data_IF_639859137016
#
_entry.id   IF_639859137016
#
_cell.length_a   1.000
_cell.length_b   1.000
_cell.length_c   1.000
_cell.angle_alpha   90.00
_cell.angle_beta   90.00
_cell.angle_gamma   90.00
#
_symmetry.space_group_name_H-M   'P 1'
#
loop_
_entity.id
_entity.type
_entity.pdbx_description
1 polymer ?
#
# COMPACT_ATOMS: atom_id res chain seq x y z
N UNK A 1 0.04 4.02 -4.87
CA UNK A 1 -0.83 3.22 -5.00
C UNK A 1 -0.57 1.94 -5.74
N UNK A 2 0.91 1.23 -5.62
CA UNK A 2 1.31 0.13 -6.32
C UNK A 2 0.25 -0.97 -6.66
N UNK A 3 0.48 -1.73 -7.43
CA UNK A 3 -0.51 -3.66 -7.96
C UNK A 3 -0.09 -4.35 -6.57
N UNK A 4 -1.61 -4.65 -6.23
CA UNK A 4 -2.10 -6.07 -5.51
C UNK A 4 -1.17 -7.28 -5.30
N UNK A 5 0.10 -7.73 -4.30
CA UNK A 5 0.76 -8.96 -4.59
C UNK A 5 -0.51 -9.65 -4.60
N UNK A 6 -0.63 -11.32 -5.12
CA UNK A 6 -1.42 -11.95 -4.97
C UNK A 6 -0.45 -13.13 -5.01
N UNK A 7 -1.02 -14.21 -4.66
CA UNK A 7 -0.28 -15.39 -4.08
C UNK A 7 0.90 -15.84 -4.65
N UNK A 8 0.88 -16.14 -6.52
CA UNK A 8 1.76 -16.41 -7.27
C UNK A 8 2.44 -15.35 -7.84
N UNK A 9 2.54 -14.53 -7.12
CA UNK A 9 3.53 -13.54 -7.80
C UNK A 9 4.88 -13.86 -7.17
N UNK A 10 5.91 -13.46 -8.08
CA UNK A 10 7.14 -13.40 -7.88
C UNK A 10 8.28 -12.36 -6.49
N UNK A 11 9.06 -12.46 -5.54
CA UNK A 11 9.65 -11.68 -4.79
C UNK A 11 11.27 -11.20 -5.54
N UNK A 12 11.73 -10.36 -5.11
CA UNK A 12 13.49 -10.05 -5.58
C UNK A 12 13.96 -10.26 -3.99
N UNK A 13 14.59 -11.40 -3.67
CA UNK A 13 16.19 -11.49 -3.17
C UNK A 13 16.93 -11.30 -3.10
N UNK A 14 17.85 -10.20 -2.60
CA UNK A 14 18.81 -10.22 -2.51
C UNK A 14 19.87 -11.34 -1.82
N UNK A 15 19.50 -12.26 -1.38
CA UNK A 15 20.32 -13.40 -1.48
C UNK A 15 20.39 -14.13 -2.29
N UNK A 16 19.46 -14.42 -3.23
CA UNK A 16 19.36 -14.72 -4.55
C UNK A 16 18.92 -14.13 -5.87
N UNK A 17 20.09 -13.51 -6.39
CA UNK A 17 19.94 -11.61 -7.06
C UNK A 17 19.88 -12.43 -8.49
N UNK A 18 20.18 -13.50 -8.85
CA UNK A 18 20.52 -13.97 -10.63
C UNK A 18 19.45 -15.31 -10.58
N UNK A 19 18.27 -15.46 -9.82
CA UNK A 19 17.39 -16.55 -10.23
C UNK A 19 15.83 -15.96 -10.00
N UNK A 20 14.79 -16.19 -10.72
CA UNK A 20 13.39 -15.18 -10.48
C UNK A 20 13.68 -16.54 -9.19
N UNK A 21 13.22 -15.83 -8.16
CA UNK A 21 13.32 -16.82 -6.73
C UNK A 21 11.66 -17.34 -7.16
N UNK A 22 11.33 -18.62 -6.92
CA UNK A 22 10.43 -18.99 -7.17
C UNK A 22 8.93 -18.49 -6.22
N UNK A 23 8.00 -18.37 -6.96
CA UNK A 23 6.39 -17.22 -5.90
C UNK A 23 6.20 -17.29 -4.84
N UNK A 24 6.00 -16.11 -4.70
CA UNK A 24 6.25 -15.54 -3.27
C UNK A 24 5.11 -16.01 -2.04
N UNK A 25 4.43 -16.34 -2.50
CA UNK A 25 3.36 -17.11 -1.56
C UNK A 25 2.68 -18.57 -2.24
N UNK A 26 3.15 -19.40 -0.89
CA UNK A 26 2.64 -20.40 -1.09
C UNK A 26 0.57 -20.84 -1.25
N UNK A 27 0.60 -21.74 -1.45
CA UNK A 27 -1.30 -21.71 -1.38
C UNK A 27 -1.64 -21.87 0.03
N UNK A 28 -1.89 -20.76 0.70
CA UNK A 28 -2.91 -20.31 1.19
C UNK A 28 -4.60 -20.35 0.88
N UNK A 29 -5.46 -21.20 1.42
CA UNK A 29 -6.87 -20.77 1.16
C UNK A 29 -7.07 -19.48 1.74
N UNK A 30 -7.18 -18.60 0.92
CA UNK A 30 -8.08 -16.89 0.83
C UNK A 30 -9.40 -16.96 0.50
N UNK A 31 -10.05 -16.30 1.20
CA UNK A 31 -11.16 -15.82 1.07
C UNK A 31 -11.44 -14.74 0.05
N UNK A 32 -10.06 -14.04 0.11
CA UNK A 32 -10.26 -12.74 -1.04
C UNK A 32 -9.59 -13.39 -2.04
N UNK A 33 -9.98 -12.71 -3.64
CA UNK A 33 -9.47 -13.21 -4.93
C UNK A 33 -8.98 -11.74 -4.91
N UNK A 34 -7.81 -11.53 -6.18
CA UNK A 34 -7.65 -10.58 -7.21
C UNK A 34 -7.12 -11.46 -8.20
N UNK A 35 -7.17 -10.88 -9.09
CA UNK A 35 -7.23 -11.28 -10.48
C UNK A 35 -7.31 -12.93 -10.31
N UNK A 36 -8.66 -13.64 -9.79
CA UNK A 36 -8.78 -14.86 -9.97
C UNK A 36 -8.02 -15.51 -9.10
N UNK A 37 -6.86 -14.64 -8.66
CA UNK A 37 -5.98 -15.70 -7.25
C UNK A 37 -6.33 -15.02 -6.52
N UNK A 38 -5.77 -16.09 -4.83
CA UNK A 38 -5.70 -15.18 -3.94
C UNK A 38 -4.84 -14.05 -3.39
N UNK A 39 -5.02 -13.08 -2.49
CA UNK A 39 -4.90 -12.29 -1.89
C UNK A 39 -3.60 -12.44 -1.44
N UNK A 40 -2.31 -11.60 -0.93
CA UNK A 40 -1.24 -11.42 -0.42
C UNK A 40 -1.46 -10.52 0.45
N UNK A 41 -1.62 -10.97 1.45
CA UNK A 41 -1.08 -9.83 3.13
C UNK A 41 0.10 -9.84 3.95
N UNK A 42 0.42 -9.02 4.54
CA UNK A 42 1.27 -9.10 5.82
C UNK A 42 0.92 -10.33 6.57
N UNK A 43 2.47 -10.70 6.54
CA UNK A 43 2.94 -12.42 7.76
C UNK A 43 2.66 -13.39 6.54
N UNK A 44 1.89 -13.57 5.58
CA UNK A 44 1.36 -14.54 4.60
C UNK A 44 3.76 -14.76 4.39
N UNK A 45 3.25 -16.64 4.10
CA UNK A 45 4.94 -17.54 4.15
C UNK A 45 5.13 -17.26 2.54
N UNK A 46 6.49 -16.93 2.55
CA UNK A 46 7.36 -17.33 1.22
C UNK A 46 8.10 -18.36 1.23
N UNK A 47 8.32 -18.63 0.00
CA UNK A 47 9.21 -19.77 -0.75
C UNK A 47 10.14 -19.29 -1.91
N UNK A 48 11.50 -19.13 -0.73
CA UNK A 48 12.99 -18.77 -1.47
C UNK A 48 13.66 -19.92 -1.86
N UNK A 49 14.55 -19.88 -2.87
CA UNK A 49 15.42 -21.13 -2.79
C UNK A 49 16.85 -20.97 -1.96
N UNK A 50 16.45 -22.46 -0.54
CA UNK A 50 17.23 -22.24 0.38
C UNK A 50 16.56 -22.02 1.84
N UNK A 51 15.16 -21.37 1.34
CA UNK A 51 14.40 -21.55 2.72
C UNK A 51 12.96 -20.69 2.80
N UNK A 52 12.27 -20.62 4.10
CA UNK A 52 10.97 -19.83 3.66
C UNK A 52 11.63 -18.55 4.50
N UNK A 53 9.98 -17.87 4.32
CA UNK A 53 10.03 -15.98 4.97
C UNK A 53 8.66 -15.54 4.96
N UNK A 54 8.53 -14.18 4.85
CA UNK A 54 7.38 -13.87 5.19
C UNK A 54 7.24 -12.55 4.94
N UNK A 55 6.22 -11.91 3.85
CA UNK A 55 5.93 -10.65 3.75
C UNK A 55 5.31 -10.06 5.12
N UNK A 56 6.75 -8.88 5.41
CA UNK A 56 7.32 -7.93 6.47
C UNK A 56 6.19 -6.82 6.57
N UNK A 57 5.94 -6.35 5.87
CA UNK A 57 5.00 -5.06 5.82
C UNK A 57 3.78 -5.22 4.75
N UNK A 58 2.74 -4.45 5.08
CA UNK A 58 1.56 -4.53 3.43
C UNK A 58 1.44 -2.79 4.09
N UNK A 59 0.00 -2.75 3.24
CA UNK A 59 -0.46 -1.30 3.31
C UNK A 59 -1.70 -1.12 4.67
N UNK A 60 -1.36 -0.50 5.79
CA UNK A 60 -2.20 -0.41 6.36
C UNK A 60 -3.55 -0.58 6.58
N UNK A 61 -3.78 1.04 5.33
CA UNK A 61 -5.35 1.33 4.96
C UNK A 61 -6.07 0.62 4.30
N UNK A 62 -5.82 -0.40 3.54
CA UNK A 62 -6.33 -1.67 3.00
C UNK A 62 -6.32 -2.89 3.70
N UNK A 63 -7.14 -3.27 4.31
CA UNK A 63 -7.27 -4.73 5.11
C UNK A 63 -8.04 -5.81 3.79
N UNK A 64 -7.13 -6.92 4.10
CA UNK A 64 -7.92 -7.82 3.28
C UNK A 64 -7.61 -9.09 4.94
N UNK A 65 -8.81 -9.74 4.84
CA UNK A 65 -9.14 -10.84 6.02
C UNK A 65 -8.26 -9.90 7.36
N UNK A 66 -8.51 -9.19 7.37
CA UNK A 66 -8.21 -8.45 8.46
C UNK A 66 -6.99 -8.15 8.93
N UNK A 67 -5.50 -8.53 8.26
CA UNK A 67 -4.88 -8.38 7.93
C UNK A 67 -4.42 -6.59 6.86
N UNK A 68 -3.26 -5.90 6.59
CA UNK A 68 -2.56 -5.58 5.89
C UNK A 68 -2.17 -5.74 4.48
N UNK A 69 -2.74 -5.26 3.54
CA UNK A 69 -2.82 -5.72 1.88
C UNK A 69 -1.46 -5.96 1.31
N UNK A 70 -0.99 -6.43 1.13
CA UNK A 70 0.58 -6.67 0.53
C UNK A 70 0.70 -6.36 -1.00
N UNK A 71 1.73 -5.69 -1.60
CA UNK A 71 1.64 -5.21 -2.90
C UNK A 71 3.10 -5.04 -3.41
N UNK A 72 3.21 -5.07 -4.43
CA UNK A 72 4.71 -4.93 -5.33
C UNK A 72 5.58 -3.99 -4.67
N UNK A 73 6.75 -4.56 -4.29
CA UNK A 73 7.79 -3.52 -3.80
C UNK A 73 7.70 -3.60 -1.67
N UNK A 74 6.75 -4.32 -1.44
CA UNK A 74 6.54 -4.01 -0.20
C UNK A 74 7.44 -5.36 0.43
N UNK A 75 8.31 -4.99 1.76
CA UNK A 75 9.37 -5.90 1.81
C UNK A 75 8.88 -7.27 2.30
N UNK A 76 10.32 -8.34 2.37
CA UNK A 76 10.24 -9.37 2.48
C UNK A 76 11.56 -10.03 3.53
N UNK A 77 11.23 -11.37 4.64
CA UNK A 77 12.16 -11.43 5.17
C UNK A 77 12.01 -12.93 5.30
N UNK A 78 13.52 -12.83 5.25
CA UNK A 78 13.51 -14.69 5.69
C UNK A 78 13.99 -15.27 7.06
N UNK A 79 13.37 -15.91 7.76
CA UNK A 79 13.04 -15.54 9.11
C UNK A 79 13.18 -14.51 9.87
N UNK A 80 14.21 -13.52 10.08
CA UNK A 80 13.97 -11.99 10.65
C UNK A 80 14.62 -10.58 10.30
N UNK A 81 15.34 -11.29 8.76
CA UNK A 81 15.90 -10.58 8.25
C UNK A 81 15.30 -9.58 7.17
N UNK A 82 15.81 -8.56 6.87
CA UNK A 82 14.99 -7.83 5.99
C UNK A 82 15.62 -8.26 4.38
N UNK A 83 15.52 -8.90 3.16
CA UNK A 83 15.97 -9.77 2.26
C UNK A 83 15.92 -9.23 1.19
N UNK A 84 14.56 -8.72 0.86
CA UNK A 84 14.23 -8.44 -0.39
C UNK A 84 12.49 -7.68 -0.87
N UNK A 85 12.13 -7.45 -1.57
CA UNK A 85 10.97 -6.93 -1.82
C UNK A 85 9.48 -7.91 -2.73
N UNK A 86 8.51 -7.82 -2.41
CA UNK A 86 7.48 -8.26 -3.65
C UNK A 86 7.91 -7.94 -4.86
N UNK A 87 7.88 -8.58 -6.12
CA UNK A 87 8.72 -8.00 -7.36
C UNK A 87 7.86 -7.80 -8.49
N UNK A 88 6.60 -8.56 -8.22
CA UNK A 88 5.38 -8.45 -9.42
C UNK A 88 3.84 -8.32 -8.35
N UNK A 89 2.95 -8.14 -9.17
CA UNK A 89 1.67 -7.72 -8.57
C UNK A 89 0.53 -8.05 -9.67
N UNK A 90 -0.89 -7.76 -9.43
CA UNK A 90 -1.73 -7.68 -10.02
C UNK A 90 -1.97 -6.46 -11.02
N UNK A 91 -1.65 -6.69 -12.84
CA UNK A 91 -1.62 -5.05 -13.47
C UNK A 91 -3.27 -4.77 -13.23
N UNK A 92 -4.63 -5.28 -13.22
CA UNK A 92 -5.65 -4.19 -12.83
C UNK A 92 -6.12 -4.23 -11.50
N UNK A 93 -5.48 -4.63 -10.27
CA UNK A 93 -5.66 -4.04 -8.86
C UNK A 93 -4.70 -3.21 -8.29
N UNK A 94 -4.54 -1.67 -7.93
CA UNK A 94 -3.51 -1.22 -6.86
C UNK A 94 -4.58 -0.99 -5.45
N UNK A 95 -3.70 -0.96 -5.29
CA UNK A 95 -3.16 -1.44 -3.13
C UNK A 95 -2.88 0.57 -2.95
N UNK A 96 -3.90 1.07 -1.97
CA UNK A 96 -3.05 1.94 -1.52
C UNK A 96 -4.00 3.50 -1.49
N UNK A 97 -3.79 4.34 -0.41
CA UNK A 97 -4.27 5.62 -0.71
C UNK A 97 -3.85 5.98 -1.67
N UNK A 98 -4.98 6.80 -2.39
CA UNK A 98 -4.57 8.12 -3.64
C UNK A 98 -4.63 9.10 -3.33
N UNK A 99 -3.40 9.49 -3.65
CA UNK A 99 -3.14 11.40 -3.50
C UNK A 99 -4.12 12.32 -2.89
N UNK A 100 -5.21 11.90 -3.56
CA UNK A 100 -6.42 12.92 -3.14
C UNK A 100 -7.07 12.12 -1.66
N UNK A 101 -6.78 11.03 -1.55
CA UNK A 101 -7.12 10.59 -0.12
C UNK A 101 -6.35 10.93 0.57
N UNK A 102 -5.30 11.30 0.61
CA UNK A 102 -3.85 10.88 1.73
C UNK A 102 -4.22 12.79 1.78
N UNK A 103 -4.76 13.38 0.48
CA UNK A 103 -4.85 15.05 0.88
C UNK A 103 -6.14 15.44 1.75
N UNK A 104 -7.03 14.20 1.29
CA UNK A 104 -8.19 14.35 2.21
C UNK A 104 -7.75 14.17 3.66
N UNK A 105 -7.25 13.36 4.26
CA UNK A 105 -7.14 12.69 5.27
C UNK A 105 -6.30 14.14 6.37
N UNK A 106 -5.31 14.66 5.54
CA UNK A 106 -4.34 15.32 6.16
C UNK A 106 -5.06 16.66 6.15
N UNK A 107 -6.03 17.30 5.35
CA UNK A 107 -6.71 18.44 5.54
C UNK A 107 -8.13 18.27 6.64
N UNK A 108 -8.56 16.98 6.96
CA UNK A 108 -9.20 16.83 7.88
C UNK A 108 -8.36 16.65 9.25
N UNK A 109 -7.26 16.39 9.55
CA UNK A 109 -6.51 16.31 10.69
C UNK A 109 -5.56 17.71 10.76
N UNK A 110 -5.75 18.58 10.05
CA UNK A 110 -5.37 19.77 10.41
C UNK A 110 -6.66 20.95 10.55
N UNK A 111 -7.96 20.50 9.70
CA UNK A 111 -8.98 21.49 10.15
C UNK A 111 -8.94 22.28 9.05
N UNK A 112 -7.76 22.17 7.87
CA UNK A 112 -8.20 23.26 6.56
C UNK A 112 -9.47 22.83 6.10
N UNK A 113 -10.37 23.44 5.61
CA UNK A 113 -11.57 23.09 4.75
C UNK A 113 -11.10 23.33 3.53
N UNK A 114 -11.69 22.49 2.51
CA UNK A 114 -11.67 22.28 1.03
C UNK A 114 -12.51 23.67 0.54
N UNK A 115 -12.20 24.88 0.75
CA UNK A 115 -12.94 25.93 0.19
C UNK A 115 -11.87 26.78 -0.57
N UNK A 116 -12.08 26.94 -1.84
CA UNK A 116 -11.57 27.34 -3.09
C UNK A 116 -11.41 29.06 -1.63
N UNK A 117 -10.80 29.82 -2.38
CA UNK A 117 -10.43 30.89 -1.58
C UNK A 117 -11.82 31.52 -1.64
N UNK A 118 -12.66 31.82 -0.59
CA UNK A 118 -14.02 32.80 -0.40
C UNK A 118 -13.66 34.55 -1.20
N UNK A 119 -13.74 34.99 -2.00
CA UNK A 119 -13.35 36.25 -2.65
C UNK A 119 -13.28 37.06 -1.38
N UNK A 120 -12.37 37.96 -1.20
CA UNK A 120 -12.13 38.44 0.19
C UNK A 120 -13.22 39.73 0.36
N UNK A 121 -13.86 39.50 1.33
CA UNK A 121 -15.09 40.66 1.62
C UNK A 121 -14.45 42.15 1.35
N UNK A 122 -14.62 43.00 0.66
CA UNK A 122 -14.19 44.17 0.48
C UNK A 122 -13.64 44.84 2.23
N UNK A 123 -12.83 45.47 2.34
CA UNK A 123 -11.89 45.68 3.46
C UNK A 123 -13.24 47.13 3.42
N UNK A 124 -13.85 46.50 4.98
CA UNK A 124 -14.74 47.42 5.14
C UNK A 124 -13.79 49.08 6.27
N UNK A 125 -13.84 50.00 5.62
CA UNK A 125 -13.17 50.91 6.56
C UNK A 125 -14.03 50.99 7.75
N UNK A 126 -13.25 50.79 9.00
CA UNK A 126 -14.10 50.73 10.29
C UNK A 126 -14.41 52.28 10.27
N UNK A 127 -13.85 53.57 9.61
CA UNK A 127 -14.59 55.32 9.68
C UNK A 127 -15.71 55.06 8.25
N UNK A 128 -17.13 54.93 8.49
CA UNK A 128 -17.69 54.79 7.96
C UNK A 128 -18.01 56.56 7.15
N UNK A 129 -18.81 56.65 6.58
CA UNK A 129 -18.87 57.84 5.45
C UNK A 129 -18.78 59.15 6.14
N UNK A 130 -18.15 59.85 6.56
CA UNK A 130 -18.12 61.44 7.69
C UNK A 130 -19.21 61.72 6.55
N UNK A 131 -20.40 62.07 7.90
CA UNK A 131 -21.66 62.90 7.17
C UNK A 131 -21.14 64.36 7.45
#
# INVERSE_FOLDING_TARGET
MPPAARMTDFHLCTLHPMTPSSGVVQPRVGTVRIGFLPAARMGDPIVCIGGNGIILKGEPTVRIEGLPAARLGDPIAHAVVPTGTIGFGCPTVNIGMSVQANTLVSASRGGTPFCEECEAAPDVDPKGPAK
#
